data_IF_017033467335
#
_entry.id   IF_017033467335
#
_cell.length_a   1.000
_cell.length_b   1.000
_cell.length_c   1.000
_cell.angle_alpha   90.00
_cell.angle_beta   90.00
_cell.angle_gamma   90.00
#
_symmetry.space_group_name_H-M   'P 1'
#
loop_
_entity.id
_entity.type
_entity.pdbx_description
1 polymer ?
#
# COMPACT_ATOMS: atom_id res chain seq x y z
N UNK A 1 -11.41 -30.10 41.70
CA UNK A 1 -12.04 -29.22 40.68
C UNK A 1 -11.66 -27.66 40.71
N UNK A 2 -11.08 -27.10 41.57
CA UNK A 2 -10.84 -25.93 42.01
C UNK A 2 -9.72 -25.31 41.26
N UNK A 3 -8.30 -26.33 40.96
CA UNK A 3 -7.37 -25.59 40.69
C UNK A 3 -7.67 -25.34 38.83
N UNK A 4 -8.35 -26.04 38.10
CA UNK A 4 -8.46 -26.02 36.58
C UNK A 4 -8.85 -24.85 36.32
N UNK A 5 -9.65 -24.30 37.41
CA UNK A 5 -10.30 -22.85 36.52
C UNK A 5 -9.42 -21.45 36.94
N UNK A 6 -8.35 -21.92 37.76
CA UNK A 6 -7.31 -21.13 38.16
C UNK A 6 -6.06 -20.71 37.09
N UNK A 7 -6.11 -22.05 36.75
CA UNK A 7 -5.15 -22.26 35.46
C UNK A 7 -5.70 -21.49 33.96
N UNK A 8 -6.86 -22.18 33.46
CA UNK A 8 -7.44 -21.23 32.87
C UNK A 8 -7.62 -19.97 32.72
N UNK A 9 -7.66 -19.08 33.82
CA UNK A 9 -8.20 -17.85 33.97
C UNK A 9 -6.51 -17.23 33.73
N UNK A 10 -5.20 -17.79 34.27
CA UNK A 10 -3.98 -17.10 34.65
C UNK A 10 -3.31 -17.58 32.83
N UNK A 11 -3.74 -18.33 31.90
CA UNK A 11 -3.21 -18.37 30.51
C UNK A 11 -3.85 -17.43 29.42
N UNK A 12 -5.52 -17.58 29.63
CA UNK A 12 -6.23 -16.55 29.49
C UNK A 12 -5.28 -15.06 29.76
N UNK A 13 -4.97 -14.72 30.48
CA UNK A 13 -4.41 -12.91 31.27
C UNK A 13 -3.11 -13.30 29.97
N UNK A 14 -2.56 -14.25 30.00
CA UNK A 14 -1.03 -14.31 29.06
C UNK A 14 -1.36 -14.01 27.83
N UNK A 15 -2.48 -14.55 27.35
CA UNK A 15 -2.86 -14.68 25.96
C UNK A 15 -2.93 -13.34 25.65
N UNK A 16 -4.06 -12.54 26.35
CA UNK A 16 -4.42 -11.15 26.59
C UNK A 16 -3.38 -10.21 26.49
N UNK A 17 -2.19 -10.20 27.21
CA UNK A 17 -0.98 -9.50 27.50
C UNK A 17 -0.50 -9.33 26.17
N UNK A 18 -0.27 -10.68 25.51
CA UNK A 18 0.34 -10.70 24.47
C UNK A 18 0.17 -10.28 23.26
N UNK A 19 -1.56 -10.51 22.98
CA UNK A 19 -1.98 -9.56 21.94
C UNK A 19 -2.02 -8.39 21.96
N UNK A 20 -2.32 -7.77 22.96
CA UNK A 20 -2.18 -6.38 23.40
C UNK A 20 -0.58 -5.60 23.20
N UNK A 21 0.28 -6.57 23.60
CA UNK A 21 1.37 -5.78 23.07
C UNK A 21 2.06 -5.96 21.66
N UNK A 22 1.45 -7.11 20.96
CA UNK A 22 1.89 -6.96 19.18
C UNK A 22 0.94 -6.35 19.03
N UNK A 23 -0.33 -5.58 19.17
CA UNK A 23 -1.19 -4.57 18.88
C UNK A 23 -0.45 -3.13 18.98
N UNK A 24 -0.08 -2.87 20.13
CA UNK A 24 0.88 -1.70 20.78
C UNK A 24 2.07 -1.52 19.97
N UNK A 25 2.71 -2.60 19.60
CA UNK A 25 4.32 -3.00 18.46
C UNK A 25 3.90 -2.66 17.52
N UNK A 26 2.93 -2.85 16.62
CA UNK A 26 2.11 -3.25 15.36
C UNK A 26 1.84 -1.36 15.06
N UNK A 27 1.21 -0.58 16.35
CA UNK A 27 0.51 0.39 16.45
C UNK A 27 1.72 1.69 16.51
N UNK A 28 3.05 1.32 17.27
CA UNK A 28 4.40 2.10 17.32
C UNK A 28 4.95 1.98 15.99
N UNK A 29 5.38 0.54 14.89
CA UNK A 29 5.81 0.37 13.93
C UNK A 29 4.95 1.27 12.69
N UNK A 30 3.58 1.00 12.79
CA UNK A 30 2.77 2.11 11.95
C UNK A 30 2.91 3.73 11.99
N UNK A 31 3.04 3.69 13.51
CA UNK A 31 2.92 5.06 13.43
C UNK A 31 4.52 6.06 13.52
N UNK A 32 5.93 4.80 13.43
CA UNK A 32 7.17 5.55 12.88
C UNK A 32 6.92 5.35 11.51
N UNK A 33 6.62 4.39 10.55
CA UNK A 33 6.15 4.11 8.96
C UNK A 33 5.40 5.88 8.65
N UNK A 34 4.22 6.12 9.55
CA UNK A 34 3.52 7.43 8.94
C UNK A 34 4.48 8.72 9.31
N UNK A 35 5.29 8.68 10.64
CA UNK A 35 6.67 9.81 10.33
C UNK A 35 7.49 9.81 9.88
N UNK A 36 8.17 8.88 9.33
CA UNK A 36 8.77 8.98 8.02
C UNK A 36 8.22 9.18 6.67
N UNK A 37 6.93 8.83 6.56
CA UNK A 37 6.13 8.69 5.32
C UNK A 37 5.93 10.87 4.94
N UNK A 38 5.78 11.39 6.37
CA UNK A 38 5.11 12.69 6.64
C UNK A 38 6.70 13.30 6.66
N UNK A 39 7.63 12.44 6.86
CA UNK A 39 9.13 13.40 6.87
C UNK A 39 9.50 13.42 5.42
N UNK A 40 9.30 12.70 4.63
CA UNK A 40 9.56 12.23 2.98
C UNK A 40 8.60 13.41 2.49
N UNK A 41 7.53 13.64 2.54
CA UNK A 41 6.60 14.39 2.07
C UNK A 41 6.97 16.08 2.70
N UNK A 42 7.39 16.20 3.85
CA UNK A 42 7.79 17.76 4.09
C UNK A 42 8.87 17.74 3.70
N UNK A 43 9.73 17.05 3.12
CA UNK A 43 11.32 17.03 2.66
C UNK A 43 11.20 17.02 1.22
N UNK A 44 10.37 16.98 0.70
CA UNK A 44 10.20 16.98 -0.95
C UNK A 44 9.15 18.31 -0.91
N UNK A 45 8.35 18.52 0.06
CA UNK A 45 7.69 20.05 -0.42
C UNK A 45 8.71 20.88 0.58
N UNK A 46 9.28 20.96 1.30
CA UNK A 46 10.24 22.13 2.02
C UNK A 46 11.35 22.51 1.75
N UNK A 47 12.12 21.22 0.80
CA UNK A 47 13.23 21.43 0.33
C UNK A 47 13.31 22.64 -0.65
N UNK A 48 12.08 22.27 -1.46
CA UNK A 48 12.77 23.30 -2.76
C UNK A 48 12.65 24.97 -2.30
N UNK A 49 11.48 25.35 -0.94
CA UNK A 49 11.20 26.52 -0.95
C UNK A 49 12.39 26.91 0.46
N UNK A 50 13.23 26.44 1.12
CA UNK A 50 14.43 26.38 1.36
C UNK A 50 15.58 26.39 0.80
N UNK A 51 16.25 25.45 -0.08
CA UNK A 51 16.85 25.94 -1.43
C UNK A 51 16.60 27.51 -2.08
N UNK A 52 15.36 27.91 -2.03
CA UNK A 52 14.74 28.71 -2.67
C UNK A 52 15.01 30.29 -2.12
N UNK A 53 14.81 30.25 -0.68
CA UNK A 53 15.29 31.53 0.31
C UNK A 53 16.66 31.05 0.41
N UNK A 54 17.31 29.81 -0.04
CA UNK A 54 18.67 30.45 0.56
C UNK A 54 19.35 31.30 -0.69
N UNK A 55 18.80 30.83 -2.42
CA UNK A 55 19.46 31.31 -2.82
C UNK A 55 19.13 32.70 -3.10
N UNK A 56 18.08 33.32 -2.97
CA UNK A 56 17.48 34.67 -2.44
C UNK A 56 18.29 35.44 -1.92
N UNK A 57 18.79 34.94 -0.28
CA UNK A 57 19.29 35.29 0.34
C UNK A 57 20.71 35.58 0.29
N UNK A 58 21.40 34.66 -0.72
CA UNK A 58 22.97 34.79 -0.76
C UNK A 58 22.97 35.88 -1.80
N UNK A 59 21.56 35.75 -3.12
CA UNK A 59 21.59 36.79 -4.26
C UNK A 59 21.60 38.11 -3.27
N UNK A 60 20.72 38.13 -2.91
CA UNK A 60 20.40 39.58 -2.35
C UNK A 60 21.39 40.08 -1.68
N UNK A 61 22.18 39.34 -0.70
CA UNK A 61 23.34 39.66 0.36
C UNK A 61 24.32 40.16 -1.04
N UNK A 62 24.79 39.36 -1.64
CA UNK A 62 25.76 39.82 -3.28
C UNK A 62 25.43 41.08 -3.44
N UNK A 63 24.57 41.38 -3.89
CA UNK A 63 23.57 41.97 -4.21
C UNK A 63 24.02 43.32 -3.74
N UNK A 64 23.60 43.35 -2.66
CA UNK A 64 23.49 44.57 -1.28
C UNK A 64 25.44 44.72 -0.90
N UNK A 65 25.96 43.90 -1.12
CA UNK A 65 27.63 44.39 -0.84
C UNK A 65 27.75 45.12 -2.47
N UNK A 66 27.60 44.74 -3.47
CA UNK A 66 27.96 45.21 -4.70
C UNK A 66 27.36 47.03 -4.62
N UNK A 67 26.22 46.68 -4.52
CA UNK A 67 25.65 48.22 -4.48
C UNK A 67 26.75 49.45 -3.51
N UNK A 68 27.06 48.59 -2.19
CA UNK A 68 27.48 49.33 -1.32
C UNK A 68 29.12 49.69 -1.71
N UNK A 69 29.66 48.95 -1.94
CA UNK A 69 31.29 48.82 -2.77
C UNK A 69 31.36 49.38 -4.06
N UNK A 70 30.51 48.33 -4.62
CA UNK A 70 31.05 49.18 -6.24
C UNK A 70 30.12 50.45 -6.34
N UNK A 71 28.62 50.83 -6.58
CA UNK A 71 28.48 52.19 -6.30
C UNK A 71 28.17 53.37 -5.21
N UNK A 72 29.12 52.82 -4.16
CA UNK A 72 28.83 54.06 -3.21
C UNK A 72 27.54 54.44 -2.61
N UNK A 73 26.62 53.60 -2.86
CA UNK A 73 25.21 53.82 -2.38
C UNK A 73 25.38 54.44 -0.37
N UNK A 74 24.52 54.85 0.04
CA UNK A 74 24.16 54.66 1.65
C UNK A 74 23.98 53.14 1.67
N UNK A 75 24.70 52.79 2.95
CA UNK A 75 23.71 51.63 3.44
C UNK A 75 22.08 50.85 3.41
N UNK A 76 21.84 52.06 3.81
CA UNK A 76 20.15 51.81 3.46
C UNK A 76 19.88 51.80 2.08
N UNK A 77 19.95 52.63 1.49
CA UNK A 77 19.92 52.41 -0.08
C UNK A 77 19.72 50.89 -0.63
N UNK A 78 21.50 50.39 0.07
CA UNK A 78 22.11 49.41 -0.41
C UNK A 78 21.29 47.96 0.03
N UNK A 79 20.49 48.11 1.23
CA UNK A 79 20.08 47.46 2.07
C UNK A 79 18.40 46.89 1.39
N UNK A 80 17.84 47.90 1.00
CA UNK A 80 16.69 47.94 0.06
C UNK A 80 16.57 47.45 -1.26
N UNK A 81 17.70 48.08 -1.71
CA UNK A 81 17.51 47.51 -2.96
C UNK A 81 17.96 45.92 -3.22
N UNK A 82 19.07 45.39 -2.15
CA UNK A 82 19.35 43.83 -2.37
C UNK A 82 17.88 43.46 -1.42
N UNK A 83 17.03 44.00 -1.08
CA UNK A 83 16.08 43.26 -0.31
C UNK A 83 14.86 42.96 -1.15
N UNK A 84 15.34 44.57 -2.08
CA UNK A 84 13.67 44.29 -3.85
C UNK A 84 14.62 43.38 -4.65
N UNK A 85 15.48 42.88 -4.44
CA UNK A 85 16.26 41.51 -5.35
C UNK A 85 15.88 40.14 -4.68
N UNK A 86 16.16 40.27 -3.76
CA UNK A 86 15.44 38.88 -2.62
C UNK A 86 14.45 38.84 -3.18
N UNK A 87 13.53 39.35 -2.70
CA UNK A 87 11.71 39.34 -3.00
C UNK A 87 11.55 39.05 -4.75
N UNK A 88 12.34 39.71 -5.37
CA UNK A 88 11.83 39.61 -6.57
C UNK A 88 12.22 37.81 -7.30
N UNK A 89 13.46 37.60 -6.85
CA UNK A 89 13.84 36.54 -7.25
C UNK A 89 13.34 35.31 -6.20
N UNK A 90 12.68 35.21 -5.05
CA UNK A 90 12.41 34.60 -4.00
C UNK A 90 10.75 34.55 -4.98
N UNK A 91 9.64 35.77 -5.23
CA UNK A 91 8.67 35.19 -5.77
C UNK A 91 8.42 34.83 -7.18
N UNK A 92 9.45 35.28 -7.78
CA UNK A 92 9.87 35.06 -9.21
C UNK A 92 9.81 33.56 -9.51
N UNK A 93 10.78 33.19 -9.01
CA UNK A 93 11.39 31.98 -9.14
C UNK A 93 10.43 31.11 -8.31
N UNK A 94 9.96 31.60 -6.95
CA UNK A 94 8.83 30.84 -5.97
C UNK A 94 7.07 30.83 -6.62
N UNK A 95 6.96 31.27 -7.94
CA UNK A 95 5.84 31.38 -8.58
C UNK A 95 6.04 30.31 -9.82
N UNK A 96 7.35 30.40 -10.67
CA UNK A 96 7.37 29.17 -11.04
C UNK A 96 7.86 28.09 -10.67
N UNK A 97 8.34 27.55 -9.62
CA UNK A 97 7.98 26.29 -8.88
C UNK A 97 6.61 26.20 -8.41
N UNK A 98 5.51 26.99 -7.97
CA UNK A 98 4.56 26.92 -7.70
C UNK A 98 3.55 25.96 -8.74
N UNK A 99 3.90 26.53 -10.02
CA UNK A 99 3.00 26.09 -11.26
C UNK A 99 3.83 24.83 -11.86
N UNK A 100 5.36 24.81 -11.74
CA UNK A 100 5.76 23.32 -12.06
C UNK A 100 5.13 22.45 -11.14
N UNK A 101 5.09 22.40 -9.45
CA UNK A 101 4.05 21.91 -8.68
C UNK A 101 2.96 21.43 -9.18
N UNK A 102 1.99 22.31 -9.48
CA UNK A 102 0.82 22.67 -10.30
C UNK A 102 0.83 21.47 -10.78
N UNK A 103 1.57 21.26 -12.27
CA UNK A 103 1.71 20.60 -12.88
C UNK A 103 1.81 19.26 -12.98
N UNK A 104 2.79 19.35 -12.21
CA UNK A 104 3.33 17.68 -11.34
C UNK A 104 2.26 17.27 -10.68
N UNK A 105 1.39 18.13 -9.84
CA UNK A 105 0.14 16.98 -9.03
C UNK A 105 -0.71 17.06 -9.67
N UNK A 106 -1.21 17.62 -11.05
CA UNK A 106 -2.05 17.57 -12.04
C UNK A 106 -2.03 15.80 -12.56
N UNK A 107 -0.32 15.79 -13.16
CA UNK A 107 -0.02 14.40 -13.83
C UNK A 107 -0.20 13.55 -12.71
N UNK A 108 0.20 13.25 -11.83
CA UNK A 108 0.27 12.41 -10.83
C UNK A 108 -1.17 11.48 -10.10
N UNK A 109 -2.37 12.62 -10.36
CA UNK A 109 -3.56 12.98 -10.19
C UNK A 109 -3.92 11.23 -10.86
N UNK A 110 -3.49 12.21 -12.15
CA UNK A 110 -4.09 11.18 -13.65
C UNK A 110 -3.57 10.10 -13.39
N UNK A 111 -2.16 9.83 -12.97
CA UNK A 111 -1.70 8.59 -12.92
C UNK A 111 -2.38 7.80 -11.88
N UNK A 112 -3.01 7.72 -10.65
CA UNK A 112 -3.49 7.87 -9.54
C UNK A 112 -4.39 7.09 -10.01
N UNK A 113 -5.53 7.81 -10.70
CA UNK A 113 -6.56 7.66 -11.19
C UNK A 113 -6.74 6.48 -12.39
N UNK A 114 -5.51 6.45 -13.23
CA UNK A 114 -5.44 5.32 -14.09
C UNK A 114 -5.05 4.19 -13.31
N UNK A 115 -3.85 3.95 -12.16
CA UNK A 115 -3.37 3.00 -11.36
C UNK A 115 -4.81 2.18 -10.42
N UNK A 116 -5.47 3.32 -10.30
CA UNK A 116 -6.48 2.56 -9.72
C UNK A 116 -7.71 1.80 -11.18
N UNK A 117 -7.83 2.68 -11.84
CA UNK A 117 -8.60 1.58 -12.97
C UNK A 117 -7.87 0.21 -13.29
N UNK A 118 -6.36 0.04 -13.31
CA UNK A 118 -5.95 -1.08 -13.59
C UNK A 118 -5.75 -1.90 -12.82
N UNK A 119 -5.73 -1.54 -11.27
CA UNK A 119 -6.13 -2.50 -9.88
C UNK A 119 -7.19 -3.06 -10.30
N UNK A 120 -8.69 -2.20 -10.61
CA UNK A 120 -9.68 -2.48 -10.34
C UNK A 120 -10.00 -4.06 -11.85
N UNK A 121 -9.57 -3.56 -12.80
CA UNK A 121 -9.57 -4.04 -13.86
C UNK A 121 -8.81 -5.47 -13.56
N UNK A 122 -7.64 -5.40 -12.85
CA UNK A 122 -6.69 -6.80 -12.49
C UNK A 122 -7.66 -7.46 -11.62
N UNK A 123 -8.33 -7.01 -10.80
CA UNK A 123 -8.90 -7.44 -9.62
C UNK A 123 -10.21 -8.45 -10.36
N UNK A 124 -11.05 -7.63 -10.93
CA UNK A 124 -11.56 -8.38 -11.72
C UNK A 124 -11.77 -9.42 -12.51
N UNK A 125 -10.70 -9.09 -13.25
CA UNK A 125 -9.81 -10.19 -13.92
C UNK A 125 -9.34 -11.82 -12.76
N UNK A 126 -8.54 -11.68 -11.73
CA UNK A 126 -8.68 -12.83 -10.89
C UNK A 126 -10.13 -13.04 -10.21
N UNK A 127 -11.07 -12.19 -10.03
CA UNK A 127 -12.32 -12.92 -9.69
C UNK A 127 -12.96 -13.91 -10.63
N UNK A 128 -13.07 -13.29 -12.16
CA UNK A 128 -13.35 -14.23 -13.22
C UNK A 128 -12.13 -15.79 -13.10
N UNK A 129 -11.10 -15.72 -13.21
CA UNK A 129 -9.93 -16.80 -13.12
C UNK A 129 -10.41 -17.65 -11.84
N UNK A 130 -10.43 -17.17 -10.46
CA UNK A 130 -11.23 -17.62 -9.49
C UNK A 130 -12.30 -18.50 -9.31
N UNK A 131 -13.43 -17.56 -10.00
CA UNK A 131 -14.73 -18.38 -10.66
C UNK A 131 -15.06 -19.44 -11.74
N UNK A 132 -13.78 -19.51 -12.43
CA UNK A 132 -13.31 -20.49 -13.67
C UNK A 132 -12.79 -21.54 -12.89
N UNK A 133 -11.79 -21.51 -12.49
CA UNK A 133 -11.17 -22.49 -11.09
C UNK A 133 -11.65 -23.16 -10.43
N UNK A 134 -12.75 -22.41 -9.78
CA UNK A 134 -13.91 -23.38 -8.84
C UNK A 134 -15.03 -24.05 -9.95
N UNK A 135 -15.30 -23.96 -10.77
CA UNK A 135 -15.70 -24.61 -12.20
C UNK A 135 -15.54 -25.66 -12.37
N UNK A 136 -13.86 -25.47 -13.17
CA UNK A 136 -13.10 -26.48 -12.92
C UNK A 136 -12.77 -27.73 -11.99
N UNK A 137 -12.85 -27.29 -10.99
CA UNK A 137 -12.60 -28.23 -9.62
C UNK A 137 -14.22 -28.86 -9.03
N UNK A 138 -15.32 -27.94 -9.81
CA UNK A 138 -16.65 -28.56 -9.20
C UNK A 138 -16.62 -29.55 -10.57
N UNK A 139 -16.48 -29.94 -11.74
CA UNK A 139 -16.24 -30.66 -13.10
C UNK A 139 -15.51 -31.84 -12.31
N UNK A 140 -14.43 -31.82 -11.83
CA UNK A 140 -13.67 -32.60 -11.78
C UNK A 140 -13.97 -33.47 -10.32
N UNK A 141 -15.05 -33.40 -9.65
CA UNK A 141 -15.58 -33.70 -8.19
C UNK A 141 -16.37 -34.50 -9.14
N UNK A 142 -17.22 -33.81 -9.83
CA UNK A 142 -18.50 -34.93 -10.40
C UNK A 142 -17.98 -35.87 -11.26
N UNK A 143 -17.12 -35.62 -12.03
CA UNK A 143 -16.66 -36.56 -13.13
C UNK A 143 -16.03 -37.99 -11.96
N UNK A 144 -15.04 -37.26 -11.10
CA UNK A 144 -14.86 -38.43 -9.85
C UNK A 144 -15.80 -39.33 -9.25
N UNK A 145 -16.91 -38.67 -8.72
CA UNK A 145 -18.54 -39.49 -8.47
C UNK A 145 -18.71 -40.30 -9.08
N UNK A 146 -18.99 -40.07 -10.82
CA UNK A 146 -19.70 -40.75 -11.44
C UNK A 146 -18.84 -41.71 -11.87
N UNK A 147 -17.70 -42.20 -11.81
CA UNK A 147 -16.73 -42.99 -11.91
C UNK A 147 -16.47 -43.77 -10.98
N UNK A 148 -17.15 -43.01 -9.63
CA UNK A 148 -17.43 -44.41 -8.14
C UNK A 148 -18.78 -44.82 -8.30
N UNK A 149 -19.71 -44.23 -8.89
CA UNK A 149 -20.87 -44.41 -9.17
C UNK A 149 -20.85 -45.97 -10.37
N UNK A 150 -20.21 -45.43 -10.95
CA UNK A 150 -20.03 -46.71 -12.60
C UNK A 150 -19.62 -47.90 -11.80
N UNK A 151 -18.50 -48.10 -11.14
CA UNK A 151 -17.96 -49.00 -10.06
C UNK A 151 -18.49 -49.45 -9.15
N UNK A 152 -19.35 -48.93 -7.94
CA UNK A 152 -20.28 -49.26 -7.21
C UNK A 152 -20.99 -50.27 -8.47
N UNK A 153 -21.56 -49.83 -9.57
CA UNK A 153 -23.02 -50.20 -10.58
C UNK A 153 -22.42 -51.28 -11.08
N UNK A 154 -21.02 -51.90 -11.51
CA UNK A 154 -20.21 -52.96 -11.98
C UNK A 154 -20.06 -54.02 -10.55
N UNK A 155 -19.99 -53.43 -9.86
CA UNK A 155 -19.64 -54.47 -8.65
C UNK A 155 -20.79 -54.70 -7.70
N UNK A 156 -22.24 -54.28 -7.92
CA UNK A 156 -23.62 -54.42 -7.76
C UNK A 156 -23.67 -55.31 -8.83
N UNK A 157 -23.85 -55.27 -10.10
CA UNK A 157 -24.15 -56.55 -11.42
C UNK A 157 -22.87 -57.52 -11.14
N UNK A 158 -21.68 -57.35 -10.10
CA UNK A 158 -20.93 -58.83 -9.99
C UNK A 158 -21.46 -60.03 -9.47
N UNK A 159 -22.17 -58.86 -7.93
CA UNK A 159 -22.69 -59.62 -6.84
C UNK A 159 -24.22 -60.13 -7.53
N UNK A 160 -24.47 -59.10 -8.16
CA UNK A 160 -26.34 -59.96 -8.25
C UNK A 160 -25.47 -61.51 -9.30
N UNK A 161 -24.88 -61.27 -10.19
CA UNK A 161 -24.38 -62.22 -10.98
C UNK A 161 -24.00 -63.30 -10.08
N UNK A 162 -23.04 -63.27 -8.73
CA UNK A 162 -22.65 -64.30 -8.06
C UNK A 162 -23.55 -64.92 -7.18
N UNK A 163 -24.52 -64.40 -7.00
CA UNK A 163 -25.95 -65.38 -6.71
C UNK A 163 -26.60 -65.98 -7.22
N UNK A 164 -26.54 -65.78 -8.46
CA UNK A 164 -27.46 -67.01 -9.41
C UNK A 164 -26.53 -67.80 -9.93
N UNK A 165 -25.60 -68.82 -9.19
CA UNK A 165 -25.50 -70.28 -8.92
C UNK A 165 -26.21 -70.75 -8.65
N UNK A 166 -26.88 -71.88 -9.52
CA UNK A 166 -27.83 -72.87 -9.11
C UNK A 166 -27.27 -74.12 -7.98
N UNK A 167 -27.65 -73.55 -6.66
CA UNK A 167 -27.49 -75.34 -5.67
C UNK A 167 -27.70 -76.63 -6.33
N UNK A 168 -26.50 -77.20 -6.97
CA UNK A 168 -26.61 -78.25 -7.84
C UNK A 168 -26.52 -79.25 -6.70
N UNK A 169 -28.25 -79.86 -6.35
CA UNK A 169 -28.13 -80.91 -5.89
C UNK A 169 -27.62 -81.80 -4.59
N UNK A 170 -28.02 -82.11 -3.43
CA UNK A 170 -27.83 -82.82 -2.47
C UNK A 170 -28.33 -84.02 -3.08
N UNK A 171 -27.94 -85.13 -3.62
CA UNK A 171 -28.15 -86.43 -2.99
C UNK A 171 -27.09 -87.39 -2.95
#
# INVERSE_FOLDING_TARGET
>A
MAKTKVEDSKDRKKELKEREKVKKEQEARLKKRLKAEKKKIDRIVSFPFKSLFFIGSVSGIVYCIYNYFGEGNTILASLLKGFLLFVLVYFGLGLVLLLWFFVLAKIRQKEAEEKRRYEEELARERERAALEGKLERELLLKQAQEKREEELRKLRESIGNENEIPRANTE
#
